data_IF_068510005951
#
_entry.id   IF_068510005951
#
_cell.length_a   1.000
_cell.length_b   1.000
_cell.length_c   1.000
_cell.angle_alpha   90.00
_cell.angle_beta   90.00
_cell.angle_gamma   90.00
#
_symmetry.space_group_name_H-M   'P 1'
#
loop_
_entity.id
_entity.type
_entity.pdbx_description
1 polymer ?
#
# COMPACT_ATOMS: atom_id res chain seq x y z
N UNK A 1 5.25 23.86 -10.62
CA UNK A 1 6.13 23.78 -9.37
C UNK A 1 4.89 24.30 -8.06
N UNK A 2 4.72 23.22 -7.36
CA UNK A 2 4.38 23.74 -6.04
C UNK A 2 5.12 23.77 -5.04
N UNK A 3 5.27 24.32 -3.90
CA UNK A 3 5.66 24.44 -2.89
C UNK A 3 5.03 24.50 -1.25
N UNK A 4 5.41 23.69 -0.26
CA UNK A 4 4.51 23.63 0.48
C UNK A 4 5.63 24.13 1.67
N UNK A 5 4.52 24.67 2.67
CA UNK A 5 5.94 25.14 4.18
C UNK A 5 4.77 25.16 4.80
N UNK A 6 5.50 25.00 6.09
CA UNK A 6 4.76 24.02 7.47
C UNK A 6 6.01 24.68 8.67
N UNK A 7 5.35 24.25 9.82
CA UNK A 7 6.58 24.85 10.91
C UNK A 7 7.18 24.15 11.03
N UNK A 8 6.94 22.84 10.89
CA UNK A 8 7.82 21.07 10.97
C UNK A 8 7.85 20.23 10.20
N UNK A 9 9.12 19.72 9.66
CA UNK A 9 8.92 18.18 8.92
C UNK A 9 9.71 17.31 9.46
N UNK A 10 8.99 15.65 9.62
CA UNK A 10 9.64 15.07 9.73
C UNK A 10 10.05 13.90 8.64
N UNK A 11 11.80 13.59 8.38
CA UNK A 11 11.93 12.51 7.59
C UNK A 11 12.63 11.47 7.88
N UNK A 12 12.36 10.04 7.59
CA UNK A 12 13.39 9.14 8.25
C UNK A 12 14.20 9.22 9.20
N UNK A 13 15.11 10.48 8.63
CA UNK A 13 16.45 10.60 9.42
C UNK A 13 16.70 11.82 10.07
N UNK A 14 15.53 12.84 10.18
CA UNK A 14 15.80 14.40 11.12
C UNK A 14 14.69 14.81 11.29
N UNK A 15 14.23 16.06 11.84
CA UNK A 15 13.48 16.50 11.85
C UNK A 15 13.81 18.57 11.17
N UNK A 16 13.02 18.65 10.11
CA UNK A 16 13.48 20.31 9.92
C UNK A 16 12.58 21.22 10.48
N UNK A 17 13.33 22.56 10.52
CA UNK A 17 12.21 23.45 10.60
C UNK A 17 11.87 24.44 9.62
N UNK A 18 11.10 25.48 9.71
CA UNK A 18 10.31 26.18 8.68
C UNK A 18 10.74 25.61 7.53
N UNK A 19 10.68 23.85 7.40
CA UNK A 19 10.61 23.07 6.17
C UNK A 19 9.74 24.14 4.68
N UNK A 20 10.55 23.62 3.40
CA UNK A 20 10.10 24.13 2.05
C UNK A 20 10.06 22.96 1.23
N UNK A 21 8.90 22.03 0.80
CA UNK A 21 8.42 21.06 0.05
C UNK A 21 8.58 21.21 -1.05
N UNK A 22 9.35 21.05 -2.23
CA UNK A 22 9.14 21.17 -3.84
C UNK A 22 8.86 20.21 -4.42
N UNK A 23 7.23 20.60 -5.02
CA UNK A 23 7.09 19.46 -5.69
C UNK A 23 6.60 19.70 -7.33
N UNK A 24 7.51 19.00 -8.34
CA UNK A 24 7.36 18.74 -9.60
C UNK A 24 6.66 18.10 -9.86
N UNK A 25 5.75 17.88 -11.18
CA UNK A 25 5.26 16.79 -11.92
C UNK A 25 4.62 15.62 -10.67
N UNK A 26 4.30 16.13 -9.87
CA UNK A 26 3.60 15.05 -8.63
C UNK A 26 4.68 14.27 -7.71
N UNK A 27 6.09 14.81 -7.80
CA UNK A 27 7.13 13.64 -7.06
C UNK A 27 8.19 15.21 -6.17
N UNK A 28 8.36 14.76 -4.87
CA UNK A 28 8.78 15.80 -4.13
C UNK A 28 10.53 15.59 -4.99
N UNK A 29 10.76 16.82 -5.68
CA UNK A 29 11.92 17.45 -6.31
C UNK A 29 12.98 18.22 -5.60
N UNK A 30 12.81 18.77 -4.35
CA UNK A 30 13.75 18.87 -3.25
C UNK A 30 12.98 19.09 -1.92
N UNK A 31 13.52 18.68 -0.81
CA UNK A 31 13.33 19.30 0.74
C UNK A 31 14.35 20.37 1.43
N UNK A 32 13.75 21.56 1.82
CA UNK A 32 14.67 22.24 2.30
C UNK A 32 14.28 23.28 3.53
N UNK A 33 15.07 24.25 4.02
CA UNK A 33 14.25 25.38 4.93
C UNK A 33 14.30 26.87 4.22
N UNK A 34 12.94 27.59 5.05
CA UNK A 34 13.55 28.92 4.76
C UNK A 34 14.91 29.49 4.71
N UNK A 35 15.60 29.12 5.72
CA UNK A 35 17.27 29.61 5.87
C UNK A 35 18.28 29.40 4.59
N UNK A 36 17.90 28.28 3.92
CA UNK A 36 18.64 27.64 3.10
C UNK A 36 18.20 27.95 1.67
N UNK A 37 16.81 28.18 1.21
CA UNK A 37 16.57 28.25 -0.23
C UNK A 37 14.88 29.07 -0.11
N UNK A 38 15.31 30.26 -1.54
CA UNK A 38 14.21 31.49 -1.35
C UNK A 38 12.69 29.99 -2.10
N UNK A 39 11.47 30.76 -2.21
CA UNK A 39 10.77 30.31 -2.75
C UNK A 39 10.51 30.83 -4.31
N UNK A 40 10.48 30.13 -5.79
CA UNK A 40 10.69 30.66 -6.58
C UNK A 40 9.03 31.67 -6.75
N UNK A 41 9.37 33.20 -7.47
CA UNK A 41 8.14 33.77 -7.39
C UNK A 41 7.00 33.38 -8.42
N UNK A 42 7.40 32.26 -8.83
CA UNK A 42 6.06 31.81 -9.73
C UNK A 42 5.74 30.20 -9.25
N UNK A 43 5.78 29.66 -7.83
CA UNK A 43 5.53 28.65 -7.55
C UNK A 43 4.20 29.05 -6.87
N UNK A 44 3.25 27.97 -6.89
CA UNK A 44 2.09 28.18 -6.40
C UNK A 44 2.27 27.75 -4.80
N UNK A 45 2.25 28.53 -3.90
CA UNK A 45 2.62 28.29 -2.25
C UNK A 45 1.40 27.86 -1.58
N UNK A 46 1.74 26.31 -0.99
CA UNK A 46 1.08 26.46 -0.13
C UNK A 46 1.37 26.14 1.34
N UNK A 47 0.46 27.40 2.12
CA UNK A 47 1.16 27.34 3.25
C UNK A 47 0.43 27.19 4.65
N UNK A 48 1.00 26.14 5.75
CA UNK A 48 0.51 25.32 6.15
C UNK A 48 1.00 26.07 7.57
N UNK A 49 1.40 27.32 7.77
CA UNK A 49 2.06 27.90 9.14
C UNK A 49 0.58 28.84 9.64
N UNK A 50 -0.28 28.86 8.83
CA UNK A 50 -0.96 30.43 9.57
C UNK A 50 -1.96 29.53 10.72
N UNK A 51 -3.07 30.35 11.33
CA UNK A 51 -3.24 30.21 12.72
C UNK A 51 -4.13 28.50 12.70
N UNK A 52 -4.69 28.17 11.51
CA UNK A 52 -5.39 27.19 12.05
C UNK A 52 -5.18 25.67 12.00
N UNK A 53 -3.44 25.73 11.04
CA UNK A 53 -2.55 24.71 10.96
C UNK A 53 -0.74 24.91 11.57
N UNK A 54 -0.77 26.04 12.79
CA UNK A 54 0.54 26.38 13.30
C UNK A 54 1.47 25.22 13.98
N UNK A 55 -0.07 24.29 14.34
CA UNK A 55 0.82 23.19 14.91
C UNK A 55 0.59 21.78 14.25
N UNK A 56 0.52 21.94 12.61
CA UNK A 56 0.39 20.99 11.64
C UNK A 56 1.87 20.83 11.53
N UNK A 57 2.04 19.37 11.24
CA UNK A 57 3.15 18.49 11.43
C UNK A 57 3.17 18.05 9.84
N UNK A 58 4.42 17.98 8.89
CA UNK A 58 4.43 17.52 7.53
C UNK A 58 5.13 16.34 7.69
N UNK A 59 4.68 15.20 7.35
CA UNK A 59 5.56 14.01 7.53
C UNK A 59 5.05 13.22 6.27
N UNK A 60 6.21 12.17 5.70
CA UNK A 60 5.24 10.98 4.68
C UNK A 60 4.28 10.43 5.09
N UNK A 61 2.90 10.25 4.44
CA UNK A 61 1.78 9.18 4.59
C UNK A 61 2.18 8.04 4.74
N UNK A 62 1.84 7.28 5.63
CA UNK A 62 1.89 6.48 6.38
C UNK A 62 2.06 4.77 4.94
N UNK A 63 2.64 4.04 5.06
CA UNK A 63 2.30 3.03 4.27
C UNK A 63 1.29 1.66 4.74
N UNK A 64 0.43 1.71 4.59
CA UNK A 64 -0.13 -0.22 5.30
C UNK A 64 0.19 -1.05 4.69
N UNK A 65 0.89 -2.14 5.11
CA UNK A 65 1.36 -3.22 4.08
C UNK A 65 0.54 -4.10 4.48
N UNK A 66 -0.53 -4.39 5.59
CA UNK A 66 -1.11 -5.53 6.02
C UNK A 66 -2.24 -5.26 6.38
N UNK A 67 -3.65 -5.39 5.59
CA UNK A 67 -4.98 -4.92 5.86
C UNK A 67 -5.68 -5.85 5.02
N UNK A 68 -7.06 -6.51 5.83
CA UNK A 68 -8.00 -6.74 4.86
C UNK A 68 -9.26 -6.42 4.86
N UNK A 69 -9.28 -4.79 5.03
CA UNK A 69 -10.59 -4.00 4.76
C UNK A 69 -10.12 -2.80 5.75
N UNK A 70 -11.80 -1.91 5.67
CA UNK A 70 -11.99 -1.21 7.07
C UNK A 70 -13.12 -0.33 6.09
N UNK A 71 -13.68 0.35 7.22
CA UNK A 71 -14.76 1.67 6.66
C UNK A 71 -16.00 0.78 6.48
N UNK A 72 -16.38 -0.87 6.73
CA UNK A 72 -17.37 -1.65 6.46
C UNK A 72 -16.68 -2.65 4.88
N UNK A 73 -15.80 -2.53 4.48
CA UNK A 73 -15.20 -2.84 3.17
C UNK A 73 -14.99 -4.01 3.40
N UNK A 74 -14.61 -5.32 3.15
CA UNK A 74 -13.99 -7.02 2.85
C UNK A 74 -13.35 -6.87 1.39
N UNK A 75 -12.02 -6.68 1.45
CA UNK A 75 -11.17 -6.83 0.51
C UNK A 75 -11.56 -7.88 -0.15
N UNK A 76 -11.58 -9.23 0.36
CA UNK A 76 -12.01 -10.28 -0.25
C UNK A 76 -13.07 -10.49 -1.47
N UNK A 77 -14.49 -9.23 -0.97
CA UNK A 77 -15.23 -9.58 -1.16
C UNK A 77 -15.90 -8.06 -2.17
N UNK A 78 -15.29 -7.10 -1.81
CA UNK A 78 -15.40 -5.44 -2.40
C UNK A 78 -15.37 -5.59 -4.07
N UNK A 79 -16.70 -4.52 -3.86
CA UNK A 79 -16.89 -4.35 -5.38
C UNK A 79 -16.19 -2.90 -5.68
N UNK A 80 -15.63 -3.30 -6.53
CA UNK A 80 -14.77 -1.95 -7.45
C UNK A 80 -15.45 -0.38 -6.92
N UNK A 81 -16.70 0.02 -7.01
CA UNK A 81 -17.45 1.01 -5.95
C UNK A 81 -17.74 0.94 -4.62
N UNK A 82 -16.99 0.08 -3.99
CA UNK A 82 -16.60 0.26 -2.99
C UNK A 82 -15.41 0.85 -1.83
N UNK A 83 -13.84 0.28 -3.44
CA UNK A 83 -12.81 0.80 -2.70
C UNK A 83 -12.50 2.64 -2.20
N UNK A 84 -13.46 3.45 -3.77
CA UNK A 84 -13.22 4.69 -2.76
C UNK A 84 -13.79 5.24 -1.43
N UNK A 85 -14.58 4.51 -0.78
CA UNK A 85 -14.65 4.71 0.54
C UNK A 85 -14.27 4.55 1.28
N UNK A 86 -13.35 3.06 1.08
CA UNK A 86 -11.93 2.43 2.16
C UNK A 86 -10.86 3.90 1.78
N UNK A 87 -10.30 4.08 0.35
CA UNK A 87 -9.50 4.75 0.31
C UNK A 87 -9.54 5.71 0.75
N UNK A 88 -10.55 6.59 0.72
CA UNK A 88 -10.79 7.78 1.50
C UNK A 88 -10.77 8.17 3.07
N UNK A 89 -11.56 6.88 3.46
CA UNK A 89 -11.26 6.78 5.29
C UNK A 89 -9.42 6.13 5.24
N UNK A 90 -8.77 6.16 5.19
CA UNK A 90 -7.37 5.51 5.59
C UNK A 90 -6.76 7.13 4.98
N UNK A 91 -6.75 7.94 4.22
CA UNK A 91 -6.52 8.95 4.32
C UNK A 91 -6.67 10.03 5.59
N UNK A 92 -8.01 9.60 6.12
CA UNK A 92 -8.29 10.65 7.41
C UNK A 92 -7.65 9.87 8.70
N UNK A 93 -6.82 8.55 8.60
CA UNK A 93 -5.60 7.83 9.27
C UNK A 93 -4.31 8.34 8.84
N UNK A 94 -4.41 8.90 8.12
CA UNK A 94 -2.70 9.54 7.52
C UNK A 94 -1.98 8.37 6.31
N UNK A 95 -3.03 7.09 5.89
CA UNK A 95 -2.41 6.16 5.27
C UNK A 95 -2.49 6.68 3.85
N UNK A 96 -1.72 6.81 3.17
CA UNK A 96 -1.43 7.11 1.24
C UNK A 96 -1.47 6.07 0.54
N UNK A 97 -0.66 4.81 1.37
CA UNK A 97 -0.59 3.72 0.62
C UNK A 97 -1.09 3.23 0.99
N UNK A 98 -1.32 1.47 0.33
CA UNK A 98 -1.54 0.44 1.08
C UNK A 98 -1.30 -1.07 0.33
N UNK A 99 -1.12 -1.98 1.18
CA UNK A 99 -0.93 -3.25 0.56
C UNK A 99 -2.39 -3.84 0.72
N UNK A 100 -4.07 -4.37 -0.32
CA UNK A 100 -4.55 -5.33 -0.18
C UNK A 100 -4.23 -6.80 0.74
N UNK A 101 -4.83 -7.08 1.53
CA UNK A 101 -4.56 -8.33 2.26
C UNK A 101 -5.44 -9.25 2.07
N UNK A 102 -5.21 -10.51 1.40
CA UNK A 102 -5.88 -11.58 1.23
C UNK A 102 -6.16 -12.70 2.78
N UNK A 103 -7.17 -13.51 2.70
CA UNK A 103 -7.37 -14.41 3.55
C UNK A 103 -7.72 -15.29 2.99
N UNK A 104 -7.09 -17.04 3.71
CA UNK A 104 -7.60 -18.10 2.81
C UNK A 104 -8.84 -18.25 2.68
N UNK A 105 -9.50 -18.35 1.25
CA UNK A 105 -10.59 -19.07 0.84
C UNK A 105 -10.44 -20.42 -0.07
N UNK A 106 -11.32 -20.53 -0.51
CA UNK A 106 -11.39 -21.35 -2.10
C UNK A 106 -10.66 -21.01 -2.71
N UNK A 107 -9.95 -21.39 -3.67
CA UNK A 107 -8.99 -21.13 -4.65
C UNK A 107 -9.36 -20.38 -5.41
N UNK A 108 -10.66 -20.38 -6.24
CA UNK A 108 -11.40 -19.63 -7.04
C UNK A 108 -11.96 -18.09 -6.22
N UNK A 109 -12.35 -18.52 -5.35
CA UNK A 109 -12.93 -17.14 -4.88
C UNK A 109 -11.57 -15.91 -4.38
N UNK A 110 -10.72 -17.08 -4.26
CA UNK A 110 -9.13 -16.10 -4.02
C UNK A 110 -8.47 -15.45 -5.35
N UNK A 111 -8.74 -16.13 -6.51
CA UNK A 111 -8.17 -16.06 -7.88
C UNK A 111 -9.08 -14.50 -7.97
N UNK A 112 -10.70 -15.06 -7.90
CA UNK A 112 -11.75 -13.54 -8.19
C UNK A 112 -11.51 -12.28 -7.58
N UNK A 113 -10.92 -12.43 -5.88
CA UNK A 113 -10.19 -11.19 -5.33
C UNK A 113 -9.27 -10.78 -5.52
N UNK A 114 -8.04 -11.40 -6.07
CA UNK A 114 -7.05 -10.54 -6.95
C UNK A 114 -7.27 -9.99 -7.95
N UNK A 115 -8.17 -10.73 -9.17
CA UNK A 115 -8.30 -10.00 -10.28
C UNK A 115 -9.13 -8.66 -10.24
N UNK A 116 -10.10 -8.75 -8.77
CA UNK A 116 -10.45 -7.44 -8.92
C UNK A 116 -9.59 -6.44 -8.29
N UNK A 117 -8.95 -6.58 -7.18
CA UNK A 117 -7.72 -5.98 -6.59
C UNK A 117 -6.58 -5.31 -7.63
N UNK A 118 -6.01 -6.00 -8.48
CA UNK A 118 -5.16 -5.85 -9.92
C UNK A 118 -5.77 -4.89 -10.60
N UNK A 119 -7.28 -4.89 -10.69
CA UNK A 119 -7.84 -3.77 -11.37
C UNK A 119 -7.77 -2.28 -11.00
N UNK A 120 -7.99 -2.24 -9.50
CA UNK A 120 -7.85 -1.31 -8.41
C UNK A 120 -6.81 -0.77 -8.69
N UNK A 121 -5.78 -2.03 -8.64
CA UNK A 121 -4.22 -1.45 -9.00
C UNK A 121 -4.04 -0.74 -9.95
N UNK A 122 -4.34 -1.19 -10.79
CA UNK A 122 -3.91 -0.45 -12.50
C UNK A 122 -4.84 0.64 -12.50
N UNK A 123 -6.13 1.19 -12.16
CA UNK A 123 -6.98 2.03 -12.55
C UNK A 123 -6.58 3.45 -11.45
N UNK A 124 -6.07 2.73 -10.03
CA UNK A 124 -5.17 4.11 -9.47
C UNK A 124 -3.81 4.04 -9.98
N UNK A 125 -2.91 3.70 -10.69
CA UNK A 125 -1.62 3.61 -11.49
C UNK A 125 -2.22 4.67 -13.25
N UNK A 126 -3.01 4.30 -13.66
CA UNK A 126 -3.78 4.89 -14.41
C UNK A 126 -4.01 6.71 -14.21
N UNK A 127 -4.29 6.48 -13.05
CA UNK A 127 -4.60 8.17 -12.71
C UNK A 127 -4.08 9.02 -12.00
N UNK A 128 -2.71 8.54 -11.94
CA UNK A 128 -1.45 9.34 -11.49
C UNK A 128 -1.36 10.77 -12.01
N UNK A 129 -1.89 11.89 -11.40
CA UNK A 129 -2.33 13.15 -11.87
C UNK A 129 -3.63 13.90 -11.78
N UNK A 130 -4.57 12.81 -12.20
CA UNK A 130 -6.01 13.32 -12.43
C UNK A 130 -6.98 12.86 -11.36
N UNK A 131 -6.78 11.96 -10.50
CA UNK A 131 -7.76 11.33 -9.11
C UNK A 131 -7.79 11.82 -7.82
N UNK A 132 -9.01 12.07 -7.49
CA UNK A 132 -8.78 12.70 -6.11
C UNK A 132 -7.48 13.20 -5.04
N UNK A 133 -6.99 13.88 -4.98
CA UNK A 133 -5.65 13.87 -3.96
C UNK A 133 -6.04 13.06 -2.34
N UNK A 134 -7.42 13.18 -1.71
CA UNK A 134 -7.69 12.96 -0.29
C UNK A 134 -7.87 11.35 -0.59
N UNK A 135 -7.57 10.25 -1.06
CA UNK A 135 -7.60 9.03 -1.82
C UNK A 135 -5.94 8.44 -1.06
N UNK A 136 -6.26 7.13 -0.34
CA UNK A 136 -5.01 6.19 -0.37
C UNK A 136 -4.85 5.16 -1.44
N UNK A 137 -3.91 4.88 -2.03
CA UNK A 137 -4.04 4.11 -3.07
C UNK A 137 -3.16 2.58 -3.32
N UNK A 138 -3.97 1.62 -3.49
CA UNK A 138 -3.39 0.38 -3.52
C UNK A 138 -2.18 0.17 -4.19
N UNK A 139 -0.85 -0.31 -3.54
CA UNK A 139 0.30 -0.33 -3.94
C UNK A 139 1.10 -1.31 -4.39
N UNK A 140 0.24 -2.86 -4.09
CA UNK A 140 0.50 -3.74 -4.98
C UNK A 140 -0.51 -5.20 -3.97
N UNK A 141 -0.58 -5.93 -3.94
CA UNK A 141 -1.32 -7.26 -3.05
C UNK A 141 -0.17 -7.99 -2.11
N UNK A 142 -1.16 -7.97 -0.69
CA UNK A 142 -0.47 -8.64 -0.19
C UNK A 142 -0.96 -10.05 0.33
N UNK A 143 -0.36 -11.02 -0.52
CA UNK A 143 -0.85 -12.40 -0.61
C UNK A 143 -0.28 -13.21 1.04
N UNK A 144 -1.88 -13.38 2.03
CA UNK A 144 -1.51 -13.89 3.25
C UNK A 144 -2.67 -15.09 2.70
N UNK A 145 -1.94 -16.47 3.27
CA UNK A 145 -2.54 -17.69 2.60
C UNK A 145 -2.68 -18.23 1.05
N UNK A 146 -3.01 -18.92 0.70
CA UNK A 146 -3.23 -19.93 1.32
C UNK A 146 -2.33 -20.79 2.05
N UNK A 147 -0.70 -20.89 2.15
CA UNK A 147 0.27 -21.46 2.28
C UNK A 147 0.54 -21.11 4.17
N UNK A 148 0.20 -21.80 4.90
CA UNK A 148 0.01 -20.69 6.15
C UNK A 148 0.00 -22.71 6.86
N UNK A 149 0.64 -22.99 8.00
CA UNK A 149 0.55 -23.71 9.09
C UNK A 149 -0.78 -24.43 9.70
N UNK A 150 -1.53 -25.14 9.97
CA UNK A 150 -2.63 -25.22 10.38
C UNK A 150 -2.18 -25.10 11.95
N UNK A 151 -1.01 -25.06 12.85
CA UNK A 151 -0.95 -25.08 13.80
C UNK A 151 -0.82 -23.31 14.21
N UNK A 152 -0.26 -22.13 13.09
CA UNK A 152 -0.34 -21.41 13.43
C UNK A 152 -1.05 -19.96 12.82
N UNK A 153 -2.36 -21.13 11.68
CA UNK A 153 -3.33 -20.44 10.76
C UNK A 153 -3.89 -18.73 11.70
N UNK A 154 -4.01 -18.43 12.84
CA UNK A 154 -4.57 -17.48 13.16
C UNK A 154 -5.80 -17.16 12.62
N UNK A 155 -6.94 -16.42 12.02
CA UNK A 155 -8.18 -16.31 11.68
C UNK A 155 -8.40 -17.03 10.67
N UNK A 156 -7.86 -17.79 9.69
CA UNK A 156 -7.50 -18.77 8.57
C UNK A 156 -8.40 -19.79 8.86
N UNK A 157 -9.45 -19.86 7.89
CA UNK A 157 -10.06 -21.45 7.87
C UNK A 157 -9.56 -22.57 7.56
N UNK A 158 -9.48 -23.65 8.20
CA UNK A 158 -8.30 -24.64 8.19
C UNK A 158 -8.56 -25.43 6.49
N UNK A 159 -9.66 -25.42 6.40
CA UNK A 159 -9.93 -26.33 5.41
C UNK A 159 -9.95 -25.60 4.07
N UNK A 160 -9.15 -24.20 3.95
CA UNK A 160 -9.04 -23.60 2.44
C UNK A 160 -7.19 -23.22 2.66
N UNK A 161 -6.38 -23.85 3.89
CA UNK A 161 -5.10 -23.90 3.65
C UNK A 161 -4.44 -25.28 3.04
N UNK A 162 -3.30 -24.76 1.97
CA UNK A 162 -3.07 -25.99 0.95
C UNK A 162 -1.52 -26.00 1.37
N UNK A 163 -0.76 -27.34 0.88
CA UNK A 163 0.62 -27.22 1.14
C UNK A 163 1.03 -26.08 -0.23
N UNK A 164 2.46 -25.30 -0.14
CA UNK A 164 2.67 -25.15 -1.11
C UNK A 164 3.21 -25.76 -2.51
N UNK A 165 2.56 -25.31 -3.53
CA UNK A 165 3.10 -25.52 -4.28
C UNK A 165 3.01 -24.47 -5.79
N UNK A 166 4.40 -24.72 -6.67
CA UNK A 166 4.82 -23.88 -7.40
C UNK A 166 3.05 -23.29 -8.38
N UNK A 167 2.63 -24.32 -8.80
CA UNK A 167 1.40 -24.30 -9.58
C UNK A 167 0.00 -23.65 -9.04
N UNK A 168 -0.13 -24.05 -7.51
CA UNK A 168 -1.01 -22.76 -6.78
C UNK A 168 -0.30 -21.57 -6.84
N UNK A 169 0.67 -21.16 -6.99
CA UNK A 169 1.59 -19.88 -6.62
C UNK A 169 1.13 -19.50 -8.14
N UNK A 170 1.94 -19.85 -8.91
CA UNK A 170 1.62 -19.31 -10.38
C UNK A 170 0.42 -18.85 -10.88
N UNK A 171 -0.74 -19.97 -10.37
CA UNK A 171 -2.47 -19.72 -10.51
C UNK A 171 -2.93 -18.56 -9.71
N UNK A 172 -1.83 -18.34 -8.44
CA UNK A 172 -2.57 -17.01 -7.83
C UNK A 172 -2.21 -15.75 -8.12
N UNK A 173 -0.62 -15.84 -8.70
CA UNK A 173 -0.19 -14.45 -9.37
C UNK A 173 -0.06 -14.42 -10.70
N UNK A 174 -0.76 -15.32 -11.44
CA UNK A 174 -1.61 -14.66 -13.24
C UNK A 174 -3.26 -14.37 -12.23
N UNK A 175 -3.59 -14.62 -11.44
CA UNK A 175 -4.90 -14.01 -10.94
C UNK A 175 -4.71 -12.68 -10.64
N UNK A 176 -3.46 -12.33 -9.76
CA UNK A 176 -3.16 -11.13 -9.67
C UNK A 176 -2.44 -10.20 -10.84
N UNK A 177 -2.29 -10.59 -11.73
CA UNK A 177 -1.64 -9.99 -13.19
C UNK A 177 -0.07 -9.24 -12.81
N UNK A 178 0.87 -10.46 -11.55
CA UNK A 178 2.02 -10.07 -10.95
C UNK A 178 2.09 -9.07 -10.66
N UNK A 179 0.72 -8.17 -9.82
CA UNK A 179 0.85 -7.18 -8.55
C UNK A 179 1.09 -7.62 -7.09
N UNK A 180 1.35 -9.16 -6.93
CA UNK A 180 1.88 -9.37 -5.99
C UNK A 180 3.54 -9.11 -4.97
N UNK A 181 3.05 -8.35 -4.12
CA UNK A 181 4.40 -7.10 -4.08
C UNK A 181 4.79 -8.22 -2.30
N UNK A 182 4.07 -8.69 -1.33
CA UNK A 182 4.48 -9.46 -0.48
C UNK A 182 3.67 -10.60 -0.19
N UNK A 183 4.28 -11.58 0.45
CA UNK A 183 3.30 -13.09 0.58
C UNK A 183 3.70 -13.57 2.08
N UNK A 184 3.14 -14.14 2.70
CA UNK A 184 3.21 -14.47 4.01
C UNK A 184 2.98 -15.81 3.57
N UNK A 185 3.65 -16.89 3.57
CA UNK A 185 4.00 -18.44 3.74
C UNK A 185 4.74 -19.11 5.40
N UNK A 186 4.47 -20.37 5.46
CA UNK A 186 4.98 -21.11 6.82
C UNK A 186 5.82 -21.79 5.67
N UNK A 187 7.08 -21.48 6.56
CA UNK A 187 8.61 -22.27 5.61
C UNK A 187 8.56 -23.43 5.86
N UNK A 188 8.08 -24.12 7.34
CA UNK A 188 8.14 -25.51 7.51
C UNK A 188 7.38 -26.36 6.56
N UNK A 189 6.48 -26.20 5.95
CA UNK A 189 5.61 -26.87 4.85
C UNK A 189 6.36 -27.36 3.69
N UNK A 190 6.11 -28.58 3.17
CA UNK A 190 6.39 -29.01 2.03
C UNK A 190 6.24 -28.26 0.91
N UNK A 191 7.43 -28.05 -0.05
CA UNK A 191 7.23 -27.30 -0.84
C UNK A 191 7.32 -25.28 -0.76
N UNK A 192 7.18 -25.42 0.33
CA UNK A 192 7.62 -23.94 0.53
C UNK A 192 8.64 -23.13 0.51
N UNK A 193 9.89 -23.78 0.53
CA UNK A 193 10.76 -23.07 0.14
C UNK A 193 11.22 -23.06 -1.56
N UNK A 194 10.72 -23.72 -2.44
CA UNK A 194 10.97 -24.28 -3.80
C UNK A 194 9.44 -22.67 -4.19
N UNK A 195 8.85 -22.43 -3.48
CA UNK A 195 7.61 -20.98 -3.20
C UNK A 195 8.30 -20.18 -3.07
N UNK A 196 8.87 -20.15 -2.32
CA UNK A 196 10.01 -18.81 -1.42
C UNK A 196 10.88 -18.79 -2.18
N UNK A 197 11.49 -19.63 -2.88
CA UNK A 197 12.63 -18.73 -4.18
C UNK A 197 12.16 -18.52 -5.32
N UNK A 198 10.99 -19.26 -5.65
CA UNK A 198 10.43 -18.45 -7.09
C UNK A 198 9.51 -16.91 -6.70
N UNK A 199 8.88 -16.52 -5.33
CA UNK A 199 8.16 -15.69 -5.31
C UNK A 199 9.29 -14.46 -4.72
N UNK A 200 10.71 -14.67 -4.58
CA UNK A 200 11.90 -13.53 -4.11
C UNK A 200 12.27 -13.43 -5.64
N UNK A 201 12.14 -14.60 -6.74
CA UNK A 201 12.58 -14.43 -8.04
C UNK A 201 11.87 -13.56 -8.95
N UNK A 202 10.30 -13.22 -8.51
CA UNK A 202 9.48 -12.35 -8.79
C UNK A 202 9.64 -11.21 -7.68
N UNK A 203 10.33 -10.76 -7.23
CA UNK A 203 10.66 -9.48 -6.64
C UNK A 203 9.11 -9.76 -5.38
N UNK A 204 8.73 -10.56 -5.10
CA UNK A 204 7.77 -10.77 -4.02
C UNK A 204 8.52 -10.61 -2.64
N UNK A 205 8.17 -9.53 -1.92
CA UNK A 205 8.96 -10.25 -0.35
C UNK A 205 8.28 -10.85 0.55
N UNK A 206 8.91 -12.09 1.00
CA UNK A 206 8.71 -12.98 1.60
C UNK A 206 8.63 -12.85 3.20
N UNK A 207 7.04 -12.67 3.79
CA UNK A 207 6.91 -12.67 5.82
C UNK A 207 6.49 -14.20 5.72
N UNK A 208 7.69 -14.20 6.79
CA UNK A 208 7.46 -15.84 7.15
C UNK A 208 6.25 -15.52 8.29
N UNK A 209 5.57 -16.42 8.46
CA UNK A 209 4.11 -16.90 8.79
C UNK A 209 4.20 -18.19 9.47
#
# INVERSE_FOLDING_TARGET
>A
MIVLSANRLYTPQEEIKDPLLFIEDGLVSAVSSRAQREIPKNAKVIDLTNDALAESILAPGFVDIHMHGGAGVDLMRAAPGELPRLNKFLTTHGVTGYFPTTVAAPLDQTCAALERLADAIEAAQGSLGEGDPLQARPLGIHLEGPFLSHKRRGVHPPEYLVEPTLQIFDRLWQAARGHVRMMTIAPELPGALEVIAEAARREVCVSIG
#
